data_IF_699177244957
#
_entry.id   IF_699177244957
#
_cell.length_a   1.000
_cell.length_b   1.000
_cell.length_c   1.000
_cell.angle_alpha   90.00
_cell.angle_beta   90.00
_cell.angle_gamma   90.00
#
_symmetry.space_group_name_H-M   'P 1'
#
loop_
_entity.id
_entity.type
_entity.pdbx_description
1 polymer ?
#
# COMPACT_ATOMS: atom_id res chain seq x y z
N UNK A 1 24.73 -4.23 -15.97
CA UNK A 1 23.48 -3.74 -15.11
C UNK A 1 23.28 -2.72 -13.78
N UNK A 2 22.73 -1.69 -14.52
CA UNK A 2 22.58 -0.86 -13.84
C UNK A 2 22.43 -0.42 -12.77
N UNK A 3 22.80 0.09 -11.64
CA UNK A 3 22.39 0.13 -10.19
C UNK A 3 21.07 1.02 -10.05
N UNK A 4 20.34 1.11 -10.98
CA UNK A 4 18.49 1.47 -11.15
C UNK A 4 17.80 0.02 -11.35
N UNK A 5 18.75 -0.83 -11.54
CA UNK A 5 17.80 -2.64 -11.55
C UNK A 5 17.98 -3.09 -10.30
N UNK A 6 19.06 -3.03 -9.51
CA UNK A 6 19.38 -3.39 -8.38
C UNK A 6 18.35 -2.70 -7.44
N UNK A 7 17.85 -1.43 -7.46
CA UNK A 7 16.67 -0.62 -6.38
C UNK A 7 15.08 -0.69 -6.69
N UNK A 8 15.15 -1.22 -8.07
CA UNK A 8 13.92 -2.04 -8.11
C UNK A 8 13.50 -3.08 -7.68
N UNK A 9 14.68 -4.13 -8.03
CA UNK A 9 14.65 -5.38 -7.71
C UNK A 9 14.57 -5.74 -5.76
N UNK A 10 15.28 -4.78 -5.35
CA UNK A 10 14.71 -4.12 -3.41
C UNK A 10 14.03 -4.36 -3.24
N UNK A 11 13.25 -2.92 -3.82
CA UNK A 11 11.76 -2.99 -3.63
C UNK A 11 10.28 -4.13 -3.63
N UNK A 12 11.02 -4.44 -5.12
CA UNK A 12 9.85 -5.53 -5.46
C UNK A 12 10.07 -6.75 -4.26
N UNK A 13 11.19 -7.28 -3.97
CA UNK A 13 12.01 -8.43 -3.13
C UNK A 13 11.37 -7.97 -1.23
N UNK A 14 11.51 -6.64 -1.09
CA UNK A 14 10.75 -6.12 0.13
C UNK A 14 9.17 -6.15 -0.20
N UNK A 15 8.72 -5.54 -1.10
CA UNK A 15 7.04 -5.82 -1.22
C UNK A 15 6.89 -7.44 -1.03
N UNK A 16 7.23 -8.06 -1.69
CA UNK A 16 7.16 -9.55 -2.19
C UNK A 16 7.73 -9.87 -0.59
N UNK A 17 8.57 -9.63 0.49
CA UNK A 17 8.81 -10.18 1.81
C UNK A 17 7.58 -9.80 2.83
N UNK A 18 6.60 -8.24 2.61
CA UNK A 18 5.62 -8.15 3.24
C UNK A 18 4.74 -9.16 2.84
N UNK A 19 4.30 -9.00 1.89
CA UNK A 19 3.10 -10.02 1.41
C UNK A 19 3.45 -11.56 1.89
N UNK A 20 4.53 -11.93 2.10
CA UNK A 20 4.37 -13.56 2.50
C UNK A 20 4.60 -13.62 4.18
N UNK A 21 4.12 -12.21 5.04
CA UNK A 21 3.77 -12.28 6.64
C UNK A 21 2.47 -12.26 6.50
N UNK A 22 1.68 -12.11 5.54
CA UNK A 22 0.12 -11.82 6.00
C UNK A 22 -0.56 -13.02 5.24
N UNK A 23 0.23 -14.59 5.01
CA UNK A 23 -0.86 -15.67 5.05
C UNK A 23 -1.51 -15.33 6.39
N UNK A 24 -2.96 -15.67 5.94
CA UNK A 24 -3.84 -15.26 6.81
C UNK A 24 -4.40 -16.04 7.70
N UNK A 25 -4.65 -16.18 9.23
CA UNK A 25 -4.84 -16.63 9.95
C UNK A 25 -6.19 -17.65 9.74
N UNK A 26 -5.88 -18.26 9.28
CA UNK A 26 -6.84 -19.60 8.56
C UNK A 26 -7.09 -20.57 9.52
N UNK A 27 -7.67 -21.29 10.41
CA UNK A 27 -7.69 -22.19 11.51
C UNK A 27 -8.93 -23.10 11.09
N UNK A 28 -9.26 -24.31 11.60
CA UNK A 28 -10.00 -25.31 11.25
C UNK A 28 -10.55 -25.73 12.35
N UNK A 29 -11.85 -25.22 13.09
CA UNK A 29 -12.76 -26.09 13.89
C UNK A 29 -12.97 -27.33 13.85
N UNK A 30 -12.80 -28.40 15.08
CA UNK A 30 -13.13 -29.91 14.90
C UNK A 30 -14.35 -29.86 15.35
N UNK A 31 -15.24 -30.54 14.54
CA UNK A 31 -16.30 -31.35 15.35
C UNK A 31 -16.41 -32.83 15.90
N UNK A 32 -16.51 -32.60 17.03
CA UNK A 32 -15.74 -34.30 17.72
C UNK A 32 -17.65 -34.57 18.32
N UNK A 33 -17.58 -35.87 18.25
CA UNK A 33 -18.36 -36.73 18.42
C UNK A 33 -17.68 -37.97 19.50
N UNK A 34 -18.49 -37.83 20.91
CA UNK A 34 -17.89 -38.53 22.33
C UNK A 34 -19.04 -39.73 22.32
N UNK A 35 -18.49 -41.08 22.02
CA UNK A 35 -18.88 -42.11 22.37
C UNK A 35 -19.23 -42.75 24.01
N UNK A 36 -19.95 -43.15 24.78
CA UNK A 36 -19.54 -44.49 25.79
C UNK A 36 -20.83 -44.97 26.09
N UNK A 37 -20.43 -45.84 27.05
CA UNK A 37 -21.62 -46.68 27.80
C UNK A 37 -22.02 -45.88 28.91
N UNK A 38 -23.55 -45.65 29.16
CA UNK A 38 -23.69 -45.27 30.27
C UNK A 38 -24.24 -46.11 31.23
N UNK A 39 -23.28 -46.45 31.93
CA UNK A 39 -23.56 -47.92 32.99
C UNK A 39 -24.47 -47.67 34.13
N UNK A 40 -25.45 -46.20 34.27
CA UNK A 40 -26.20 -46.32 34.76
C UNK A 40 -28.04 -46.42 34.10
N UNK A 41 -28.01 -46.19 33.04
CA UNK A 41 -29.31 -46.27 32.16
C UNK A 41 -28.76 -47.53 31.05
N UNK A 42 -27.65 -48.12 31.18
CA UNK A 42 -27.55 -49.12 30.27
C UNK A 42 -27.59 -48.53 28.76
N UNK A 43 -27.38 -47.35 28.07
CA UNK A 43 -27.72 -46.81 26.90
C UNK A 43 -26.05 -46.83 26.79
N UNK A 44 -25.83 -46.19 25.32
CA UNK A 44 -25.07 -45.60 24.52
C UNK A 44 -25.32 -44.24 24.28
N UNK A 45 -24.81 -43.38 24.84
CA UNK A 45 -24.61 -42.31 24.98
C UNK A 45 -23.50 -41.46 23.54
N UNK A 46 -24.19 -40.91 22.73
CA UNK A 46 -23.41 -39.75 21.74
C UNK A 46 -23.30 -38.43 21.88
N UNK A 47 -22.64 -37.72 22.00
CA UNK A 47 -22.27 -36.15 22.17
C UNK A 47 -21.49 -35.78 21.25
N UNK A 48 -21.94 -34.39 20.62
CA UNK A 48 -21.65 -34.09 19.42
C UNK A 48 -21.30 -32.52 19.49
N UNK A 49 -20.22 -32.22 19.06
CA UNK A 49 -19.81 -30.83 19.29
C UNK A 49 -18.93 -30.43 18.35
N UNK A 50 -19.43 -28.88 17.86
CA UNK A 50 -17.89 -27.81 17.16
C UNK A 50 -17.10 -27.59 18.17
N UNK A 51 -16.39 -27.91 18.87
CA UNK A 51 -16.27 -27.61 19.83
C UNK A 51 -14.61 -28.04 20.49
N UNK A 52 -13.83 -28.61 19.20
CA UNK A 52 -12.31 -28.90 19.17
C UNK A 52 -11.55 -27.80 17.84
N UNK A 53 -10.37 -27.32 18.19
CA UNK A 53 -9.34 -26.39 17.38
C UNK A 53 -8.67 -27.33 16.41
N UNK A 54 -8.54 -27.45 15.32
CA UNK A 54 -7.10 -28.45 14.57
C UNK A 54 -5.87 -27.65 15.07
N UNK A 55 -4.57 -27.82 15.13
CA UNK A 55 -3.44 -27.15 15.51
C UNK A 55 -2.70 -26.70 13.83
N UNK A 56 -2.40 -25.67 14.21
CA UNK A 56 -1.79 -24.94 13.04
C UNK A 56 -0.54 -25.71 11.87
N UNK A 57 -0.36 -26.58 12.50
CA UNK A 57 0.76 -28.13 11.65
C UNK A 57 -0.23 -28.96 11.62
N UNK A 58 -1.45 -29.12 12.25
CA UNK A 58 -2.23 -30.48 12.28
C UNK A 58 -2.78 -30.73 11.01
N UNK A 59 -2.56 -32.54 10.39
CA UNK A 59 -3.33 -32.61 9.43
C UNK A 59 -5.04 -32.36 9.96
N UNK A 60 -5.83 -32.13 8.59
CA UNK A 60 -7.07 -31.28 8.81
C UNK A 60 -8.08 -33.12 8.08
N UNK A 61 -8.12 -33.81 8.64
CA UNK A 61 -8.63 -34.98 7.76
C UNK A 61 -9.86 -35.96 9.13
N UNK A 62 -9.97 -36.65 8.58
CA UNK A 62 -11.30 -37.46 9.79
C UNK A 62 -10.74 -38.66 10.56
N UNK A 63 -10.59 -38.94 11.92
CA UNK A 63 -10.00 -39.57 12.71
C UNK A 63 -11.05 -40.65 13.98
N UNK A 64 -10.93 -41.65 14.00
CA UNK A 64 -12.01 -42.59 14.76
C UNK A 64 -10.76 -43.15 15.78
N UNK A 65 -11.10 -43.21 17.48
CA UNK A 65 -10.72 -44.24 17.92
C UNK A 65 -10.94 -44.26 19.32
N UNK A 66 -10.85 -45.48 19.97
CA UNK A 66 -10.71 -45.40 21.71
C UNK A 66 -10.05 -44.07 22.23
N UNK A 67 -10.52 -43.64 23.07
CA UNK A 67 -9.37 -42.68 24.35
C UNK A 67 -8.52 -42.76 25.14
N UNK A 68 -7.31 -42.60 25.02
CA UNK A 68 -6.38 -43.08 25.91
C UNK A 68 -5.70 -42.09 26.30
N UNK A 69 -5.99 -42.07 27.95
CA UNK A 69 -4.88 -41.66 28.99
C UNK A 69 -3.41 -41.68 28.99
N UNK A 70 -2.39 -40.57 28.91
CA UNK A 70 -1.08 -41.46 29.34
C UNK A 70 -1.12 -41.87 31.40
N UNK A 71 -0.18 -42.67 31.08
CA UNK A 71 0.27 -43.32 32.65
C UNK A 71 0.55 -42.22 33.15
N UNK A 72 0.36 -42.20 34.70
CA UNK A 72 0.69 -41.24 35.41
C UNK A 72 0.04 -39.39 35.23
N UNK A 73 1.06 -38.59 34.57
CA UNK A 73 0.22 -37.03 34.43
C UNK A 73 -0.41 -36.99 33.46
N UNK A 74 -1.31 -36.46 33.60
CA UNK A 74 -2.24 -35.93 32.07
C UNK A 74 -1.64 -35.13 31.31
N UNK A 75 -0.29 -34.17 31.40
CA UNK A 75 0.28 -33.71 30.45
C UNK A 75 0.98 -34.58 28.82
N UNK A 76 1.50 -35.92 29.91
CA UNK A 76 2.09 -36.55 28.55
C UNK A 76 3.50 -35.96 27.85
N UNK A 77 3.86 -34.99 28.95
CA UNK A 77 5.49 -34.30 28.86
C UNK A 77 6.70 -35.46 29.16
N UNK A 78 7.53 -35.31 28.75
CA UNK A 78 9.04 -35.76 29.45
C UNK A 78 9.42 -37.59 28.59
N UNK A 79 9.95 -38.28 29.13
CA UNK A 79 11.14 -39.25 28.81
C UNK A 79 10.16 -40.74 28.16
N UNK A 80 8.44 -39.97 28.02
CA UNK A 80 7.79 -41.38 27.00
C UNK A 80 6.56 -41.46 27.76
N UNK A 81 5.36 -40.32 27.85
CA UNK A 81 4.14 -41.27 28.82
C UNK A 81 4.00 -42.52 27.76
N UNK A 82 3.92 -43.66 29.06
CA UNK A 82 3.14 -44.73 28.25
C UNK A 82 1.68 -44.94 28.48
N UNK A 83 1.51 -45.06 26.78
CA UNK A 83 0.00 -45.13 27.00
C UNK A 83 -0.75 -46.42 26.90
N UNK A 84 -1.68 -47.13 27.73
CA UNK A 84 -2.10 -48.60 27.51
C UNK A 84 -3.63 -48.66 26.64
N UNK A 85 -3.24 -48.87 25.78
CA UNK A 85 -4.03 -49.51 24.61
C UNK A 85 -3.99 -50.80 23.76
N UNK A 86 -4.87 -50.84 23.24
CA UNK A 86 -5.46 -52.45 22.37
C UNK A 86 -4.47 -51.76 21.00
N UNK A 87 -3.84 -52.81 20.91
CA UNK A 87 -2.84 -52.95 19.41
C UNK A 87 -3.44 -52.99 18.35
N UNK A 88 -4.72 -53.50 17.92
CA UNK A 88 -5.49 -54.49 17.39
C UNK A 88 -6.46 -52.67 16.74
N UNK A 89 -6.67 -51.85 17.37
CA UNK A 89 -7.87 -51.08 17.57
C UNK A 89 -6.65 -49.83 17.26
N UNK A 90 -7.35 -48.89 16.43
CA UNK A 90 -7.23 -46.71 16.57
C UNK A 90 -7.33 -46.43 17.75
N UNK A 91 -6.68 -45.87 18.13
CA UNK A 91 -7.02 -44.91 19.27
C UNK A 91 -6.02 -43.51 19.22
N UNK A 92 -6.48 -42.89 20.27
CA UNK A 92 -6.37 -41.43 20.18
C UNK A 92 -5.93 -41.00 21.74
N UNK A 93 -5.21 -40.34 21.32
CA UNK A 93 -4.02 -39.73 22.71
C UNK A 93 -4.74 -38.63 23.42
N UNK A 94 -5.64 -38.68 24.46
CA UNK A 94 -6.09 -37.26 25.48
C UNK A 94 -5.23 -36.65 26.04
N UNK A 95 -4.34 -35.97 26.16
CA UNK A 95 -3.63 -35.43 27.10
C UNK A 95 -4.01 -33.54 27.49
N UNK A 96 -3.08 -33.04 29.00
CA UNK A 96 -3.55 -31.86 29.24
C UNK A 96 -2.48 -31.01 28.18
N UNK A 97 -3.01 -30.11 28.35
CA UNK A 97 -2.34 -28.82 28.29
C UNK A 97 -1.51 -28.46 29.28
N UNK A 98 0.14 -28.21 29.07
CA UNK A 98 0.86 -28.15 30.36
C UNK A 98 1.80 -27.57 30.45
N UNK A 99 3.25 -28.14 30.76
CA UNK A 99 4.28 -27.05 30.65
C UNK A 99 5.22 -27.14 29.89
N UNK A 100 5.20 -28.37 28.71
CA UNK A 100 5.95 -29.29 27.60
C UNK A 100 5.12 -28.73 26.38
N UNK A 101 6.15 -28.44 25.06
CA UNK A 101 5.18 -27.91 24.02
C UNK A 101 4.51 -28.90 23.40
N UNK A 102 2.97 -28.18 22.24
CA UNK A 102 2.25 -29.12 21.69
C UNK A 102 3.00 -30.23 21.10
N UNK A 103 4.06 -29.67 20.37
CA UNK A 103 5.20 -30.88 19.46
C UNK A 103 5.43 -32.07 20.27
N UNK A 104 6.10 -31.46 21.51
CA UNK A 104 6.26 -32.84 22.07
C UNK A 104 5.49 -33.91 22.89
N UNK A 105 4.21 -33.18 23.35
CA UNK A 105 3.41 -34.14 23.71
C UNK A 105 2.65 -35.03 22.41
N UNK A 106 2.84 -34.26 21.13
CA UNK A 106 2.28 -34.70 20.34
C UNK A 106 2.81 -35.79 19.69
N UNK A 107 4.17 -35.72 19.55
CA UNK A 107 5.30 -36.47 19.52
C UNK A 107 5.31 -38.26 20.00
N UNK A 108 5.28 -37.48 21.62
CA UNK A 108 5.21 -38.44 22.69
C UNK A 108 4.41 -39.45 22.01
N UNK A 109 2.97 -39.29 21.93
CA UNK A 109 1.71 -40.10 21.52
C UNK A 109 1.53 -40.51 20.10
N UNK A 110 2.64 -39.66 19.15
CA UNK A 110 2.29 -40.23 17.79
C UNK A 110 3.67 -41.45 17.41
N UNK A 111 4.46 -41.38 18.65
CA UNK A 111 5.60 -42.81 18.39
C UNK A 111 5.01 -43.80 19.32
N UNK A 112 4.29 -44.12 18.91
CA UNK A 112 3.51 -44.97 20.36
C UNK A 112 2.68 -45.71 19.45
N UNK A 113 2.21 -44.83 18.19
CA UNK A 113 1.25 -45.25 17.30
C UNK A 113 -0.06 -44.69 17.02
N UNK A 114 -0.32 -43.47 18.27
CA UNK A 114 -1.62 -42.79 18.14
C UNK A 114 -1.62 -42.47 16.46
N UNK A 115 -3.59 -42.62 16.51
CA UNK A 115 -3.90 -42.25 15.43
C UNK A 115 -4.30 -40.75 14.76
N UNK A 116 -4.01 -39.97 16.25
CA UNK A 116 -4.64 -38.80 16.60
C UNK A 116 -4.04 -37.99 18.17
N UNK A 117 -4.18 -36.93 18.75
CA UNK A 117 -3.61 -36.22 20.03
C UNK A 117 -4.96 -35.54 20.08
N UNK A 118 -5.69 -35.68 21.20
CA UNK A 118 -6.36 -34.23 21.72
C UNK A 118 -5.86 -33.90 22.81
N UNK A 119 -5.51 -32.56 22.68
CA UNK A 119 -5.10 -31.24 24.09
C UNK A 119 -6.37 -31.22 24.20
N UNK A 120 -6.50 -31.20 25.90
CA UNK A 120 -7.43 -30.40 26.54
C UNK A 120 -6.94 -28.89 27.49
N UNK A 121 -7.53 -28.40 27.38
CA UNK A 121 -7.14 -26.62 27.90
C UNK A 121 -6.36 -26.95 29.20
N UNK A 122 -5.88 -25.87 30.22
CA UNK A 122 -5.46 -25.83 31.54
C UNK A 122 -6.63 -25.50 32.24
N UNK A 123 -6.03 -26.05 33.17
CA UNK A 123 -7.35 -25.38 34.67
C UNK A 123 -7.93 -24.17 34.52
N UNK A 124 -9.54 -24.33 35.01
CA UNK A 124 -9.94 -22.70 34.73
C UNK A 124 -10.44 -22.02 33.32
N UNK A 125 -9.59 -22.22 32.24
CA UNK A 125 -9.70 -22.14 30.79
C UNK A 125 -11.69 -22.65 30.52
N UNK A 126 -12.61 -23.44 31.23
CA UNK A 126 -13.73 -23.39 31.06
C UNK A 126 -13.44 -23.90 29.71
N UNK A 127 -14.59 -23.89 28.43
CA UNK A 127 -14.87 -24.22 27.01
C UNK A 127 -13.78 -22.87 26.24
N UNK A 128 -12.99 -22.59 26.30
CA UNK A 128 -12.15 -22.09 25.94
C UNK A 128 -11.13 -22.59 25.20
N UNK A 129 -10.78 -22.76 23.96
CA UNK A 129 -9.50 -23.47 23.26
C UNK A 129 -8.39 -22.32 22.67
N UNK A 130 -7.61 -22.84 22.49
CA UNK A 130 -6.28 -22.21 21.98
C UNK A 130 -5.92 -22.63 20.64
N UNK A 131 -5.36 -21.78 19.38
CA UNK A 131 -4.98 -22.62 18.55
C UNK A 131 -3.68 -22.95 19.38
N UNK A 132 -2.88 -24.28 18.81
CA UNK A 132 -2.26 -25.27 19.25
C UNK A 132 -1.03 -24.72 17.36
N UNK A 133 0.39 -24.06 18.50
CA UNK A 133 1.69 -24.19 17.00
C UNK A 133 2.55 -25.05 17.43
N UNK A 134 2.84 -26.17 16.16
CA UNK A 134 2.94 -27.78 16.66
C UNK A 134 4.56 -27.95 15.57
N UNK A 135 5.40 -26.81 15.11
CA UNK A 135 6.02 -27.08 14.00
C UNK A 135 6.35 -28.52 13.61
N UNK A 136 7.27 -29.23 15.02
CA UNK A 136 7.91 -30.31 15.09
C UNK A 136 7.28 -31.66 15.26
N UNK A 137 5.92 -31.41 14.71
CA UNK A 137 5.07 -32.57 14.66
C UNK A 137 4.14 -32.58 14.11
N UNK A 138 4.43 -32.91 12.70
CA UNK A 138 3.67 -32.90 11.16
C UNK A 138 3.17 -33.84 11.54
N UNK A 139 2.52 -34.40 10.34
CA UNK A 139 1.66 -35.61 9.44
C UNK A 139 1.13 -36.41 10.70
N UNK A 140 0.21 -36.24 10.98
CA UNK A 140 -0.42 -36.46 12.68
C UNK A 140 -1.93 -35.65 12.85
N UNK A 141 -2.98 -35.82 13.13
CA UNK A 141 -4.31 -35.09 13.82
C UNK A 141 -4.11 -34.79 15.21
N UNK A 142 -4.25 -33.28 15.23
CA UNK A 142 -3.51 -32.65 16.73
C UNK A 142 -5.20 -31.83 16.60
N UNK A 143 -6.03 -32.11 17.62
CA UNK A 143 -6.34 -30.70 18.35
C UNK A 143 -6.55 -30.73 19.40
N UNK A 144 -7.14 -28.82 19.86
CA UNK A 144 -7.50 -28.38 21.09
C UNK A 144 -8.92 -28.47 21.36
N UNK A 145 -9.10 -29.14 22.85
CA UNK A 145 -10.32 -28.83 23.01
C UNK A 145 -10.46 -27.75 24.39
N UNK A 146 -12.07 -27.78 24.95
CA UNK A 146 -12.05 -27.15 25.94
C UNK A 146 -11.66 -27.96 27.50
N UNK A 147 -11.14 -27.15 28.83
CA UNK A 147 -10.45 -27.95 29.47
C UNK A 147 -11.97 -28.53 30.23
N UNK A 148 -13.24 -28.25 30.33
CA UNK A 148 -14.38 -28.98 30.89
C UNK A 148 -14.64 -29.72 30.20
N UNK A 149 -14.66 -29.98 28.56
CA UNK A 149 -14.81 -31.25 28.10
C UNK A 149 -13.82 -32.38 28.09
N UNK A 150 -12.38 -31.61 28.03
CA UNK A 150 -11.39 -32.92 28.31
C UNK A 150 -11.91 -33.31 29.59
N UNK A 151 -11.81 -32.56 30.96
CA UNK A 151 -11.72 -33.14 31.97
C UNK A 151 -13.08 -33.98 32.29
N UNK A 152 -14.48 -34.10 31.23
CA UNK A 152 -15.42 -34.82 31.52
C UNK A 152 -15.26 -36.38 30.80
N UNK A 153 -14.01 -35.82 29.81
CA UNK A 153 -13.48 -37.61 29.34
C UNK A 153 -12.60 -38.16 30.42
N UNK A 154 -11.91 -37.48 30.83
CA UNK A 154 -11.20 -38.09 32.02
C UNK A 154 -11.45 -38.57 32.96
N UNK A 155 -12.97 -38.14 33.69
CA UNK A 155 -13.76 -38.65 34.12
C UNK A 155 -14.31 -39.85 33.74
N UNK A 156 -14.93 -40.35 33.07
CA UNK A 156 -15.44 -41.53 32.61
C UNK A 156 -14.38 -42.28 32.20
N UNK A 157 -12.95 -41.96 31.91
CA UNK A 157 -11.93 -43.20 31.64
C UNK A 157 -11.59 -43.73 33.26
N UNK A 158 -11.21 -42.73 33.94
CA UNK A 158 -11.04 -42.87 35.27
C UNK A 158 -12.23 -43.99 35.91
N UNK A 159 -13.38 -43.81 36.06
CA UNK A 159 -14.12 -44.81 35.91
C UNK A 159 -14.03 -45.78 35.85
N UNK A 160 -13.54 -46.16 34.86
CA UNK A 160 -13.62 -47.33 33.79
C UNK A 160 -14.42 -47.33 32.64
N UNK A 161 -14.92 -46.13 31.93
CA UNK A 161 -15.74 -46.40 31.25
C UNK A 161 -14.77 -45.99 29.73
N UNK A 162 -15.74 -46.75 29.29
CA UNK A 162 -14.11 -46.62 27.54
C UNK A 162 -15.35 -45.82 26.81
N UNK A 163 -14.04 -44.55 26.22
CA UNK A 163 -14.61 -43.59 25.51
C UNK A 163 -14.09 -44.08 24.42
N UNK A 164 -14.97 -43.29 23.13
CA UNK A 164 -14.37 -43.58 21.80
C UNK A 164 -15.03 -41.78 21.28
N UNK A 165 -14.11 -41.75 20.44
CA UNK A 165 -14.38 -40.48 19.27
C UNK A 165 -13.75 -40.69 17.99
N UNK A 166 -14.86 -39.46 17.34
CA UNK A 166 -14.18 -39.16 15.98
C UNK A 166 -14.37 -37.84 15.85
N UNK A 167 -13.33 -37.87 15.27
CA UNK A 167 -12.91 -36.21 14.58
C UNK A 167 -13.36 -36.17 13.36
N UNK A 168 -14.05 -34.55 13.02
CA UNK A 168 -13.73 -34.24 11.82
C UNK A 168 -13.73 -32.87 11.76
N UNK A 169 -13.22 -32.61 10.25
CA UNK A 169 -12.90 -30.99 9.90
C UNK A 169 -14.47 -30.62 9.76
N UNK A 170 -14.00 -29.54 10.91
CA UNK A 170 -15.31 -28.23 10.84
C UNK A 170 -15.00 -27.31 9.71
N UNK A 171 -15.92 -25.82 10.31
CA UNK A 171 -16.01 -24.87 9.42
C UNK A 171 -14.47 -23.82 9.70
N UNK A 172 -13.76 -23.30 8.09
CA UNK A 172 -12.65 -23.00 8.32
C UNK A 172 -12.56 -21.19 9.28
N UNK A 173 -12.19 -21.12 9.78
CA UNK A 173 -11.91 -19.41 10.73
C UNK A 173 -10.84 -18.87 10.27
N UNK A 174 -11.27 -17.50 9.82
CA UNK A 174 -9.97 -16.83 9.87
C UNK A 174 -10.62 -15.10 8.59
N UNK A 175 -9.63 -14.45 8.91
CA UNK A 175 -10.35 -13.38 8.23
C UNK A 175 -10.36 -13.22 7.12
N UNK A 176 -11.87 -13.45 6.54
CA UNK A 176 -12.52 -13.51 5.13
C UNK A 176 -12.48 -12.01 4.50
N UNK A 177 -10.83 -11.57 4.63
CA UNK A 177 -10.74 -10.41 3.75
C UNK A 177 -10.49 -11.17 2.33
N UNK A 178 -11.45 -11.81 1.93
CA UNK A 178 -11.10 -12.11 0.03
C UNK A 178 -9.49 -11.57 -0.11
N UNK A 179 -9.06 -12.12 -0.52
CA UNK A 179 -7.16 -11.46 -1.19
C UNK A 179 -7.74 -10.68 -2.13
N UNK A 180 -8.80 -10.25 -2.81
CA UNK A 180 -9.77 -9.72 -3.85
C UNK A 180 -9.65 -8.26 -3.29
N UNK A 181 -9.73 -8.15 -1.97
CA UNK A 181 -10.16 -6.89 -1.28
C UNK A 181 -8.87 -5.81 -0.87
N UNK A 182 -7.78 -6.74 -0.89
CA UNK A 182 -6.48 -6.60 -0.78
C UNK A 182 -5.95 -5.79 -2.35
N UNK A 183 -6.14 -6.76 -3.06
CA UNK A 183 -5.65 -6.48 -4.30
C UNK A 183 -6.29 -5.53 -4.73
N UNK A 184 -7.59 -4.89 -4.49
CA UNK A 184 -8.71 -4.00 -5.02
C UNK A 184 -8.35 -2.51 -4.41
N UNK A 185 -7.49 -3.03 -3.50
CA UNK A 185 -7.46 -1.80 -2.39
C UNK A 185 -5.11 -0.99 -2.97
N UNK A 186 -4.97 -1.75 -3.71
CA UNK A 186 -3.54 -1.86 -3.98
C UNK A 186 -3.94 -1.20 -5.17
N UNK A 187 -4.94 -2.00 -6.01
CA UNK A 187 -5.33 -1.29 -7.80
C UNK A 187 -5.38 -0.04 -7.33
N UNK A 188 -6.56 0.57 -6.52
CA UNK A 188 -7.09 1.77 -6.60
C UNK A 188 -5.57 2.74 -6.41
N UNK A 189 -4.99 2.73 -5.35
CA UNK A 189 -4.19 3.32 -4.94
C UNK A 189 -3.13 4.00 -6.00
N UNK A 190 -2.57 2.25 -7.02
CA UNK A 190 -1.97 2.57 -7.94
C UNK A 190 -2.67 3.58 -9.19
N UNK A 191 -3.59 3.42 -9.29
CA UNK A 191 -4.44 4.15 -10.63
C UNK A 191 -4.76 5.41 -10.28
N UNK A 192 -4.96 6.00 -8.99
CA UNK A 192 -4.92 7.28 -8.27
C UNK A 192 -4.06 8.30 -8.14
N UNK A 193 -2.60 7.27 -7.89
CA UNK A 193 -1.30 7.85 -8.22
C UNK A 193 -1.02 8.34 -9.63
N UNK A 194 -0.97 7.17 -10.30
CA UNK A 194 -0.43 7.49 -11.93
C UNK A 194 -1.66 8.83 -12.03
N UNK A 195 -2.89 8.78 -12.32
CA UNK A 195 -3.57 9.73 -12.56
C UNK A 195 -2.88 11.27 -12.10
N UNK A 196 -2.98 10.94 -10.31
CA UNK A 196 -2.48 12.27 -9.60
C UNK A 196 -1.03 12.87 -10.73
N UNK A 197 0.06 11.71 -10.85
CA UNK A 197 1.49 12.47 -11.60
C UNK A 197 1.51 12.95 -12.96
N UNK A 198 0.20 12.15 -13.62
CA UNK A 198 -0.07 12.53 -15.08
C UNK A 198 -1.02 13.78 -15.16
N UNK A 199 -1.37 14.03 -14.28
CA UNK A 199 -2.11 15.60 -13.52
C UNK A 199 -1.05 16.81 -13.91
N UNK A 200 -0.30 16.39 -12.81
CA UNK A 200 0.93 17.40 -12.12
C UNK A 200 2.11 17.32 -13.51
N UNK A 201 2.02 16.50 -14.37
CA UNK A 201 2.97 16.39 -15.77
C UNK A 201 2.52 17.90 -16.74
N UNK A 202 0.63 17.35 -16.47
CA UNK A 202 0.19 18.16 -17.62
C UNK A 202 0.66 19.93 -17.18
N UNK A 203 -0.11 19.83 -16.30
CA UNK A 203 -0.08 21.23 -15.57
C UNK A 203 1.56 21.97 -15.69
N UNK A 204 2.44 21.30 -15.12
CA UNK A 204 3.65 21.56 -15.37
C UNK A 204 4.09 22.25 -16.37
N UNK A 205 3.88 21.29 -17.60
CA UNK A 205 4.20 21.20 -19.36
C UNK A 205 3.07 22.03 -19.61
N UNK A 206 1.73 22.36 -19.40
CA UNK A 206 1.18 23.70 -19.73
C UNK A 206 1.69 24.76 -19.52
N UNK A 207 2.08 24.93 -17.77
CA UNK A 207 2.78 26.35 -17.22
C UNK A 207 3.63 26.50 -18.15
N UNK A 208 4.64 25.42 -17.92
CA UNK A 208 6.02 25.78 -19.27
C UNK A 208 5.79 26.37 -20.46
N UNK A 209 4.80 25.88 -21.04
CA UNK A 209 4.52 25.74 -22.82
C UNK A 209 3.90 27.11 -22.68
N UNK A 210 3.27 27.90 -21.69
CA UNK A 210 2.26 29.23 -21.58
C UNK A 210 3.55 29.94 -21.60
N UNK A 211 4.73 29.62 -20.72
CA UNK A 211 6.00 30.61 -20.16
C UNK A 211 6.40 31.22 -21.51
N UNK A 212 7.05 30.02 -22.37
CA UNK A 212 7.90 30.03 -23.41
C UNK A 212 7.28 30.93 -24.48
N UNK A 213 5.74 30.38 -24.74
CA UNK A 213 4.83 31.07 -25.63
C UNK A 213 4.92 32.45 -25.37
N UNK A 214 4.94 32.79 -24.37
CA UNK A 214 4.63 34.21 -23.94
C UNK A 214 5.99 35.31 -24.15
N UNK A 215 7.50 34.42 -23.50
CA UNK A 215 8.74 34.86 -24.07
C UNK A 215 9.48 34.87 -25.78
N UNK A 216 8.48 33.81 -26.39
CA UNK A 216 8.71 33.98 -27.88
C UNK A 216 7.71 35.45 -28.66
N UNK A 217 6.50 35.18 -27.88
CA UNK A 217 6.07 36.37 -28.36
C UNK A 217 6.43 37.60 -28.42
N UNK A 218 6.95 37.49 -27.45
CA UNK A 218 7.47 39.13 -26.73
C UNK A 218 9.10 39.30 -27.41
N UNK A 219 9.55 38.42 -27.70
CA UNK A 219 11.08 37.92 -29.18
C UNK A 219 10.50 38.46 -30.09
N UNK A 220 9.33 38.17 -30.75
CA UNK A 220 9.26 38.30 -32.07
C UNK A 220 8.64 39.72 -32.19
N UNK A 221 7.92 40.09 -31.32
CA UNK A 221 7.57 41.97 -31.37
C UNK A 221 8.65 42.64 -31.22
N UNK A 222 9.46 42.42 -29.80
CA UNK A 222 10.92 43.51 -30.40
C UNK A 222 11.84 42.75 -31.32
N UNK A 223 11.46 41.80 -32.32
CA UNK A 223 12.17 41.92 -33.80
C UNK A 223 11.63 42.72 -34.76
N UNK A 224 10.30 42.54 -34.50
CA UNK A 224 9.12 43.67 -35.02
C UNK A 224 9.58 44.83 -35.09
N UNK A 225 9.62 45.68 -33.93
CA UNK A 225 9.88 46.59 -33.52
C UNK A 225 11.32 47.43 -33.74
N UNK A 226 12.44 46.71 -33.57
CA UNK A 226 13.39 46.91 -34.30
C UNK A 226 13.56 47.05 -35.81
N UNK A 227 12.72 46.27 -36.69
CA UNK A 227 12.71 46.09 -38.06
C UNK A 227 11.80 47.88 -38.47
N UNK A 228 11.12 48.02 -37.76
CA UNK A 228 10.11 49.19 -38.15
C UNK A 228 10.85 50.52 -37.33
N UNK A 229 11.99 50.47 -36.04
CA UNK A 229 12.07 51.61 -35.99
C UNK A 229 13.30 52.04 -37.14
N UNK A 230 13.79 50.58 -37.98
CA UNK A 230 14.65 51.13 -39.20
C UNK A 230 14.01 51.67 -39.97
N UNK A 231 13.20 51.72 -39.83
CA UNK A 231 12.33 52.61 -40.89
C UNK A 231 11.50 53.52 -40.92
N UNK A 232 11.60 54.16 -39.75
CA UNK A 232 11.47 55.74 -39.33
C UNK A 232 12.63 57.20 -40.40
N UNK A 233 12.22 57.78 -40.26
CA UNK A 233 12.91 58.58 -40.81
C UNK A 233 13.40 59.60 -39.93
N UNK A 234 14.97 58.87 -39.86
CA UNK A 234 15.93 59.84 -39.15
C UNK A 234 16.23 61.00 -39.96
N UNK A 235 16.92 62.05 -39.38
CA UNK A 235 17.20 63.56 -39.91
C UNK A 235 18.30 64.12 -39.26
N UNK A 236 18.89 64.88 -39.39
CA UNK A 236 19.81 65.85 -38.20
C UNK A 236 19.68 67.46 -38.57
N UNK A 237 19.55 68.13 -37.80
CA UNK A 237 18.68 69.28 -37.42
C UNK A 237 19.74 70.22 -37.99
N UNK A 238 19.44 70.65 -39.09
CA UNK A 238 20.65 71.80 -39.41
C UNK A 238 19.84 73.39 -39.43
N UNK A 239 20.61 74.31 -40.01
CA UNK A 239 20.36 75.87 -39.10
C UNK A 239 19.12 76.49 -39.65
N UNK A 240 18.30 76.11 -40.52
CA UNK A 240 17.53 76.28 -40.93
C UNK A 240 16.01 75.73 -40.63
N UNK A 241 16.19 74.68 -39.75
CA UNK A 241 15.47 74.21 -39.48
C UNK A 241 14.25 74.95 -38.09
N UNK A 242 13.06 75.01 -38.40
CA UNK A 242 12.42 75.47 -37.80
C UNK A 242 12.47 75.01 -35.83
N UNK A 243 12.83 73.56 -35.81
CA UNK A 243 12.53 73.02 -34.49
C UNK A 243 13.89 73.14 -33.97
N UNK A 244 15.14 73.59 -34.71
CA UNK A 244 16.52 73.67 -33.89
C UNK A 244 16.45 75.40 -33.68
N UNK A 245 15.71 76.38 -33.96
CA UNK A 245 15.85 77.61 -34.03
C UNK A 245 14.82 78.26 -32.87
N UNK A 246 13.51 77.22 -32.51
CA UNK A 246 12.31 77.77 -31.37
C UNK A 246 12.98 76.89 -30.35
N UNK A 247 13.18 77.68 -29.54
CA UNK A 247 12.91 76.89 -27.59
C UNK A 247 11.71 76.82 -27.39
N UNK A 248 10.51 76.66 -28.57
CA UNK A 248 9.12 76.25 -27.97
C UNK A 248 9.34 74.56 -28.35
N UNK A 249 10.01 73.89 -28.71
CA UNK A 249 10.43 72.93 -29.65
C UNK A 249 11.62 71.78 -28.93
N UNK A 250 10.77 71.02 -28.07
CA UNK A 250 11.39 70.06 -27.13
C UNK A 250 11.41 68.76 -26.91
N UNK A 251 12.54 68.03 -26.79
CA UNK A 251 11.78 66.45 -26.69
C UNK A 251 11.23 66.12 -25.81
N UNK A 252 9.79 65.50 -25.82
CA UNK A 252 9.36 65.46 -25.04
C UNK A 252 9.50 64.38 -23.99
N UNK A 253 11.07 63.60 -24.55
CA UNK A 253 11.18 61.83 -23.65
C UNK A 253 12.85 62.68 -22.72
N UNK A 254 13.47 63.47 -22.87
CA UNK A 254 14.28 63.81 -22.19
C UNK A 254 14.21 65.32 -21.78
N UNK A 255 13.40 66.11 -22.32
CA UNK A 255 12.59 67.56 -21.86
C UNK A 255 13.71 68.38 -22.16
N UNK A 256 15.39 68.43 -23.04
CA UNK A 256 15.52 69.18 -23.72
C UNK A 256 15.16 69.69 -25.01
N UNK A 257 15.54 71.13 -25.34
CA UNK A 257 15.60 71.72 -26.41
C UNK A 257 16.05 70.98 -27.83
N UNK A 258 15.62 71.08 -28.59
CA UNK A 258 16.98 70.63 -29.97
C UNK A 258 17.56 71.46 -30.07
N UNK A 259 18.92 70.96 -30.76
CA UNK A 259 20.00 71.64 -31.13
C UNK A 259 20.62 71.43 -32.35
N UNK A 260 21.29 72.73 -33.19
CA UNK A 260 21.98 72.54 -34.42
C UNK A 260 22.74 70.91 -34.42
N UNK A 261 23.11 69.92 -35.26
CA UNK A 261 23.35 68.91 -35.57
C UNK A 261 22.54 67.59 -34.03
N UNK A 262 21.82 67.84 -34.04
CA UNK A 262 20.89 66.94 -33.09
C UNK A 262 20.73 65.91 -34.08
N UNK A 263 20.31 64.41 -33.94
CA UNK A 263 19.75 63.17 -34.91
C UNK A 263 19.03 63.06 -34.20
N UNK A 264 18.01 63.83 -34.91
CA UNK A 264 16.35 63.20 -34.69
C UNK A 264 15.10 62.07 -35.25
N UNK A 265 14.64 61.46 -34.92
CA UNK A 265 13.66 60.61 -35.33
C UNK A 265 12.23 61.43 -35.23
N UNK A 266 11.46 61.39 -36.61
CA UNK A 266 10.07 61.44 -36.97
C UNK A 266 9.99 60.57 -37.33
N UNK A 267 8.49 60.32 -36.35
CA UNK A 267 7.56 59.33 -36.06
C UNK A 267 6.71 59.08 -37.21
N UNK A 268 5.90 58.23 -37.91
CA UNK A 268 5.00 58.01 -38.52
C UNK A 268 3.01 58.89 -37.85
N UNK A 269 3.58 59.70 -36.94
CA UNK A 269 2.50 60.41 -36.84
C UNK A 269 2.69 61.76 -36.39
N UNK A 270 3.97 62.29 -37.20
CA UNK A 270 4.94 63.55 -37.43
C UNK A 270 5.72 63.94 -36.32
N UNK A 271 5.06 63.71 -34.84
CA UNK A 271 5.82 63.92 -34.19
C UNK A 271 7.63 63.18 -33.54
N UNK A 272 8.12 64.60 -33.45
CA UNK A 272 9.74 64.50 -33.56
C UNK A 272 10.25 64.14 -32.04
N UNK A 273 11.52 63.43 -32.14
CA UNK A 273 12.52 62.61 -30.77
C UNK A 273 13.83 62.73 -31.15
N UNK A 274 14.98 63.10 -30.50
CA UNK A 274 15.87 62.32 -30.26
C UNK A 274 15.96 61.06 -29.98
N UNK A 275 16.29 60.68 -31.71
CA UNK A 275 16.99 59.26 -31.76
C UNK A 275 17.35 58.48 -30.88
N UNK A 276 18.45 58.45 -29.99
CA UNK A 276 19.07 58.36 -28.65
C UNK A 276 17.68 57.93 -27.61
N UNK A 277 16.95 58.99 -27.47
CA UNK A 277 15.54 59.04 -26.96
C UNK A 277 14.81 58.22 -26.63
N UNK A 278 14.55 58.23 -28.39
CA UNK A 278 13.38 57.44 -28.46
C UNK A 278 13.51 55.82 -29.00
N UNK A 279 14.57 55.46 -29.75
CA UNK A 279 14.57 54.11 -29.80
C UNK A 279 15.05 53.50 -28.77
N UNK A 280 14.92 53.52 -27.38
CA UNK A 280 14.19 52.52 -26.13
C UNK A 280 12.65 52.50 -25.92
N UNK A 281 12.52 53.69 -25.80
CA UNK A 281 11.04 53.83 -25.69
C UNK A 281 10.04 52.49 -26.85
N UNK A 282 10.30 52.64 -27.90
CA UNK A 282 9.63 52.13 -28.85
C UNK A 282 10.01 50.74 -28.88
N UNK A 283 11.19 50.13 -28.25
CA UNK A 283 11.75 48.90 -28.09
C UNK A 283 10.84 48.27 -27.04
N UNK A 284 10.29 49.16 -25.80
CA UNK A 284 9.32 48.57 -24.82
C UNK A 284 8.09 48.88 -25.38
N UNK A 285 7.66 50.35 -25.37
CA UNK A 285 6.30 50.23 -25.64
C UNK A 285 5.31 50.43 -27.16
N UNK A 286 6.27 50.38 -27.66
CA UNK A 286 5.71 50.66 -29.61
C UNK A 286 4.66 51.73 -29.53
N UNK A 287 4.56 52.65 -28.83
CA UNK A 287 4.08 53.86 -28.63
C UNK A 287 4.89 55.01 -29.48
N UNK A 288 4.28 56.20 -30.04
CA UNK A 288 4.34 57.54 -29.60
C UNK A 288 4.10 57.87 -28.28
N UNK A 289 5.47 58.51 -27.14
CA UNK A 289 5.34 59.24 -26.41
C UNK A 289 3.82 60.02 -26.17
N UNK A 290 3.46 60.94 -27.54
CA UNK A 290 2.91 62.26 -27.14
C UNK A 290 1.26 61.80 -27.38
N UNK A 291 1.24 61.04 -29.06
CA UNK A 291 -0.31 60.55 -28.87
C UNK A 291 -0.33 59.36 -28.81
N UNK A 292 0.38 58.32 -28.32
CA UNK A 292 -0.24 57.00 -28.42
C UNK A 292 0.01 55.98 -29.51
N UNK A 293 -0.09 56.47 -31.04
CA UNK A 293 0.07 55.82 -32.25
C UNK A 293 1.24 54.76 -32.18
N UNK A 294 0.04 53.62 -32.40
CA UNK A 294 1.36 52.03 -32.26
C UNK A 294 1.90 52.20 -33.60
N UNK A 295 3.34 52.05 -33.64
CA UNK A 295 4.43 52.01 -34.74
C UNK A 295 3.97 51.04 -35.99
N UNK A 296 3.63 49.74 -34.97
CA UNK A 296 3.59 48.49 -35.76
C UNK A 296 2.24 48.48 -36.75
N UNK A 297 1.16 49.28 -35.72
CA UNK A 297 -0.05 49.50 -36.54
C UNK A 297 0.24 50.46 -38.01
N UNK A 298 0.94 51.39 -37.59
CA UNK A 298 0.84 52.55 -38.36
C UNK A 298 2.11 52.39 -39.48
N UNK A 299 2.67 50.88 -39.79
CA UNK A 299 3.85 50.43 -40.67
C UNK A 299 3.24 49.15 -41.22
N UNK A 300 2.21 48.75 -41.27
CA UNK A 300 1.30 47.91 -41.42
C UNK A 300 2.26 46.31 -41.11
N UNK A 301 2.73 46.34 -39.74
CA UNK A 301 3.63 45.05 -39.41
C UNK A 301 3.10 44.10 -38.88
#
# INVERSE_FOLDING_TARGET
>A
MGKRGQRCLLLWLCLSGLVRSSAAFVFWTAEVEIKYWNGVDDKLVAKICECGVFGRNSDVTEIFGSVVLPTGDLEGCGSGPLYSHNNSTSWIALVKRGNCTFSEKINAAKRQGAAGVVVFNADGTGNSTSQMFHPEAVDTVAIMIGNGQGMGVVRLLRNGTDVEMLIKPGKPHGPWVDTYWLYLLSIAFFVVTAASVTYFIFLSASRLYRLRRHQRNERRLKSKAKKAIRCLQVRTLTRDDEEANSESHMCAVCIESYRMGDVVTVLTCDHIFHKTCIEPWLLEKRTCPMCKCDILKALGV
#
